data_IF_348853909918
#
_entry.id   IF_348853909918
#
_cell.length_a   1.000
_cell.length_b   1.000
_cell.length_c   1.000
_cell.angle_alpha   90.00
_cell.angle_beta   90.00
_cell.angle_gamma   90.00
#
_symmetry.space_group_name_H-M   'P 1'
#
loop_
_entity.id
_entity.type
_entity.pdbx_description
1 polymer ?
#
# COMPACT_ATOMS: atom_id res chain seq x y z
N UNK A 1 8.89 9.44 1.22
CA UNK A 1 9.76 9.98 2.07
C UNK A 1 9.10 8.67 3.70
N UNK A 2 9.95 8.24 4.30
CA UNK A 2 10.33 7.48 5.52
C UNK A 2 10.21 8.00 7.07
N UNK A 3 9.50 8.00 7.63
CA UNK A 3 9.26 8.96 9.44
C UNK A 3 8.38 10.03 8.85
N UNK A 4 7.96 10.60 7.89
CA UNK A 4 7.11 11.47 7.44
C UNK A 4 6.85 12.58 8.70
N UNK A 5 5.88 12.01 9.25
CA UNK A 5 4.45 12.20 10.49
C UNK A 5 5.37 11.89 11.59
N UNK A 6 6.57 11.56 11.90
CA UNK A 6 7.19 10.72 13.23
C UNK A 6 7.11 11.83 14.41
N UNK A 7 7.16 13.58 13.97
CA UNK A 7 6.82 14.56 15.23
C UNK A 7 5.78 15.38 14.94
N UNK A 8 4.41 13.99 14.83
CA UNK A 8 3.61 14.81 15.03
C UNK A 8 2.71 14.07 15.72
N UNK A 9 2.53 13.54 17.13
CA UNK A 9 1.85 12.29 18.17
C UNK A 9 0.51 13.07 18.00
N UNK A 10 0.12 14.42 18.18
CA UNK A 10 -0.93 14.78 18.32
C UNK A 10 -2.09 15.21 17.03
N UNK A 11 -1.48 14.55 15.99
CA UNK A 11 -2.40 14.70 14.76
C UNK A 11 -3.87 13.41 14.58
N UNK A 12 -4.72 14.06 14.48
CA UNK A 12 -6.26 13.95 14.55
C UNK A 12 -6.51 13.13 13.01
N UNK A 13 -5.94 13.86 12.17
CA UNK A 13 -6.68 13.94 10.88
C UNK A 13 -5.69 14.00 9.66
N UNK A 14 -5.67 13.46 8.87
CA UNK A 14 -4.91 13.43 8.17
C UNK A 14 -5.44 13.06 6.88
N UNK A 15 -5.45 14.38 5.89
CA UNK A 15 -6.11 14.27 4.42
C UNK A 15 -5.00 14.39 2.89
N UNK A 16 -4.98 13.45 2.85
CA UNK A 16 -4.13 13.31 1.15
C UNK A 16 -4.78 12.72 0.09
N UNK A 17 -6.14 12.91 0.43
CA UNK A 17 -7.47 12.74 -1.52
C UNK A 17 -6.59 13.69 -2.59
N UNK A 18 -6.64 13.27 -3.35
CA UNK A 18 -6.85 14.15 -4.46
C UNK A 18 -5.23 14.30 -5.03
N UNK A 19 -4.53 13.02 -4.87
CA UNK A 19 -2.60 13.60 -4.87
C UNK A 19 -2.74 12.43 -6.36
N UNK A 20 -1.30 12.28 -6.33
CA UNK A 20 -0.22 11.26 -7.12
C UNK A 20 -0.12 10.00 -6.66
N UNK A 21 -0.24 9.81 -5.22
CA UNK A 21 0.59 9.12 -4.16
C UNK A 21 0.29 7.47 -5.32
N UNK A 22 1.26 6.42 -5.17
CA UNK A 22 1.25 5.26 -5.66
C UNK A 22 1.21 4.46 -4.63
N UNK A 23 2.07 4.56 -3.44
CA UNK A 23 2.06 3.80 -2.03
C UNK A 23 1.78 4.46 -1.23
N UNK A 24 1.57 3.70 -0.22
CA UNK A 24 1.85 4.28 1.29
C UNK A 24 2.60 2.82 1.78
N UNK A 25 4.36 3.22 2.08
CA UNK A 25 5.03 2.55 2.61
C UNK A 25 5.02 2.23 4.22
N UNK A 26 6.03 1.33 4.69
CA UNK A 26 5.76 0.34 6.02
C UNK A 26 6.15 1.90 7.12
N UNK A 27 6.93 2.33 6.96
CA UNK A 27 7.06 3.77 7.53
C UNK A 27 6.33 4.95 7.61
N UNK A 28 5.69 5.21 6.45
CA UNK A 28 5.40 6.40 6.03
C UNK A 28 4.01 7.09 7.26
N UNK A 29 3.57 6.97 7.84
CA UNK A 29 2.41 6.60 8.75
C UNK A 29 2.96 6.64 10.18
N UNK A 30 4.39 6.32 10.09
CA UNK A 30 4.90 5.84 11.63
C UNK A 30 5.15 7.70 12.10
N UNK A 31 4.69 7.59 13.61
CA UNK A 31 4.76 8.56 14.67
C UNK A 31 3.50 9.30 15.07
N UNK A 32 2.22 8.92 13.97
CA UNK A 32 0.67 9.64 14.28
C UNK A 32 0.22 8.54 14.90
N UNK A 33 0.09 8.10 16.37
CA UNK A 33 -0.52 6.67 16.51
C UNK A 33 -2.16 7.74 17.12
N UNK A 34 -2.06 8.63 17.21
CA UNK A 34 -3.84 8.83 17.68
C UNK A 34 -4.60 9.56 16.03
N UNK A 35 -4.38 9.28 15.28
CA UNK A 35 -4.93 9.26 13.92
C UNK A 35 -6.26 8.55 13.57
N UNK A 36 -7.47 9.18 14.10
CA UNK A 36 -8.66 8.74 13.14
C UNK A 36 -9.20 9.16 12.31
N UNK A 37 -8.45 9.54 11.27
CA UNK A 37 -9.42 9.90 9.81
C UNK A 37 -8.02 9.90 9.34
N UNK A 38 -8.26 9.20 8.16
CA UNK A 38 -7.22 8.69 7.04
C UNK A 38 -8.04 8.64 5.85
N UNK A 39 -7.26 9.85 4.92
CA UNK A 39 -8.32 10.17 3.62
C UNK A 39 -7.02 10.00 2.37
N UNK A 40 -7.20 8.83 1.81
CA UNK A 40 -6.29 8.41 0.65
C UNK A 40 -7.09 8.29 -0.81
N UNK A 41 -8.19 8.85 -0.86
CA UNK A 41 -9.28 8.72 -1.86
C UNK A 41 -8.62 9.67 -3.06
N UNK A 42 -8.91 9.16 -4.55
CA UNK A 42 -8.19 9.45 -5.82
C UNK A 42 -7.42 10.13 -5.82
N UNK A 43 -6.46 8.66 -5.50
CA UNK A 43 -5.02 8.79 -6.06
C UNK A 43 -4.59 7.17 -6.64
N UNK A 44 -3.42 7.67 -7.01
CA UNK A 44 -2.91 6.41 -7.89
C UNK A 44 -2.36 4.96 -7.38
N UNK A 45 -2.65 4.52 -5.86
CA UNK A 45 -2.19 3.78 -5.03
C UNK A 45 -2.46 2.45 -5.53
N UNK A 46 -0.85 1.45 -5.71
CA UNK A 46 -0.69 0.14 -5.98
C UNK A 46 -0.75 -0.40 -4.98
N UNK A 47 -0.41 0.10 -3.67
CA UNK A 47 0.08 -0.78 -3.11
C UNK A 47 0.37 -0.04 -1.61
N UNK A 48 -1.17 -0.68 -0.52
CA UNK A 48 -0.80 0.20 1.16
C UNK A 48 0.01 -1.39 2.19
N UNK A 49 0.98 -0.90 2.69
CA UNK A 49 1.61 -1.84 3.54
C UNK A 49 0.93 -2.14 4.73
N UNK A 50 0.43 -3.42 5.17
CA UNK A 50 0.20 -3.88 6.32
C UNK A 50 0.19 -3.50 7.31
N UNK A 51 1.56 -3.25 7.82
CA UNK A 51 2.24 -2.60 9.13
C UNK A 51 1.95 -1.07 9.32
N UNK A 52 1.76 -0.30 8.36
CA UNK A 52 1.46 1.41 8.10
C UNK A 52 0.45 1.32 8.56
N UNK A 53 -1.06 0.62 7.95
CA UNK A 53 -2.29 0.48 8.56
C UNK A 53 -2.78 0.26 9.79
N UNK A 54 -2.02 -0.89 10.25
CA UNK A 54 -2.18 -1.83 11.16
C UNK A 54 -1.88 -0.81 12.74
N UNK A 55 -0.56 -0.23 12.57
CA UNK A 55 -0.53 0.73 13.49
C UNK A 55 -1.07 1.72 14.27
N UNK A 56 -2.36 2.12 13.08
CA UNK A 56 -3.21 3.46 13.39
C UNK A 56 -4.55 2.97 14.44
N UNK A 57 -4.45 2.14 15.59
CA UNK A 57 -4.98 1.45 16.13
C UNK A 57 -6.35 2.65 16.57
N UNK A 58 -6.46 3.84 16.69
CA UNK A 58 -7.39 5.12 17.21
C UNK A 58 -8.53 5.36 15.10
N UNK A 59 -8.15 4.69 14.38
CA UNK A 59 -8.53 4.40 13.57
C UNK A 59 -10.05 4.66 13.23
N UNK A 60 -11.22 5.73 13.10
CA UNK A 60 -12.54 5.11 13.08
C UNK A 60 -12.48 5.45 11.35
N UNK A 61 -11.83 6.57 10.58
CA UNK A 61 -12.18 6.73 9.18
C UNK A 61 -11.15 6.38 8.06
N UNK A 62 -11.61 5.32 7.35
CA UNK A 62 -10.37 4.93 6.11
C UNK A 62 -10.90 5.31 4.71
N UNK A 63 -10.15 5.88 3.86
CA UNK A 63 -10.82 5.66 2.68
C UNK A 63 -9.87 6.27 1.33
N UNK A 64 -9.76 4.69 0.61
CA UNK A 64 -8.59 4.18 -0.51
C UNK A 64 -9.67 4.05 -1.65
N UNK A 65 -10.69 4.60 -1.60
CA UNK A 65 -11.61 4.51 -3.06
C UNK A 65 -10.90 4.88 -4.31
N UNK A 66 -11.29 5.09 -5.44
CA UNK A 66 -10.44 5.85 -6.27
C UNK A 66 -9.45 5.48 -6.47
N UNK A 67 -8.82 4.41 -6.42
CA UNK A 67 -7.04 3.82 -6.84
C UNK A 67 -7.07 2.86 -7.67
N UNK A 68 -5.47 2.43 -7.52
CA UNK A 68 -5.58 1.16 -8.47
C UNK A 68 -5.03 0.13 -7.67
N UNK A 69 -5.74 -0.48 -7.10
CA UNK A 69 -5.32 -1.97 -5.29
C UNK A 69 -5.73 -2.53 -6.61
N UNK A 70 -4.69 -3.64 -6.92
CA UNK A 70 -5.20 -4.81 -6.94
C UNK A 70 -5.80 -6.17 -6.05
N UNK A 71 -4.89 -6.09 -4.61
CA UNK A 71 -5.12 -6.82 -4.01
C UNK A 71 -4.72 -6.16 -2.17
N UNK A 72 -5.14 -6.34 -1.06
CA UNK A 72 -5.18 -5.56 0.09
C UNK A 72 -4.47 -7.02 0.86
N UNK A 73 -3.45 -6.92 1.97
CA UNK A 73 -2.85 -7.72 2.46
C UNK A 73 -3.56 -8.43 3.70
N UNK A 74 -3.45 -9.38 3.67
CA UNK A 74 -4.87 -9.98 4.50
C UNK A 74 -5.16 -9.33 6.37
N UNK A 75 -3.92 -9.11 6.62
CA UNK A 75 -3.69 -8.83 8.42
C UNK A 75 -4.35 -6.89 8.29
N UNK A 76 -4.06 -5.95 7.12
CA UNK A 76 -4.26 -4.90 6.88
C UNK A 76 -5.54 -4.34 7.99
N UNK A 77 -6.49 -4.66 8.30
CA UNK A 77 -7.51 -4.46 8.98
C UNK A 77 -7.05 -5.01 10.90
N UNK A 78 -6.35 -6.09 10.79
CA UNK A 78 -6.83 -6.59 12.00
C UNK A 78 -6.43 -6.56 13.51
N UNK A 79 -5.91 -5.07 13.71
CA UNK A 79 -5.92 -4.06 14.91
C UNK A 79 -7.07 -2.90 14.70
N UNK A 80 -7.65 -2.47 13.52
CA UNK A 80 -9.06 -1.39 13.63
C UNK A 80 -9.91 -1.52 14.30
N UNK A 81 -9.88 -1.87 15.81
CA UNK A 81 -11.22 -1.99 16.38
C UNK A 81 -12.10 -0.85 16.60
N UNK A 82 -11.41 0.42 16.13
CA UNK A 82 -12.36 1.39 16.24
C UNK A 82 -12.76 2.22 14.83
N UNK A 83 -12.22 1.07 13.67
CA UNK A 83 -13.22 1.60 12.63
C UNK A 83 -14.58 1.80 12.31
N UNK A 84 -14.94 2.50 11.71
CA UNK A 84 -16.40 2.83 11.58
C UNK A 84 -16.68 3.26 10.23
N UNK A 85 -15.70 3.47 8.98
CA UNK A 85 -16.07 3.95 8.12
C UNK A 85 -14.99 2.95 7.14
N UNK A 86 -14.61 2.75 6.10
CA UNK A 86 -13.93 2.12 5.39
C UNK A 86 -14.69 2.09 3.51
N UNK A 87 -13.93 2.84 2.82
CA UNK A 87 -13.71 2.70 1.24
C UNK A 87 -12.90 2.13 0.73
N UNK A 88 -13.87 1.46 -0.34
CA UNK A 88 -12.27 0.68 -1.47
C UNK A 88 -13.24 0.59 -2.44
N UNK A 89 -14.45 0.87 -2.97
CA UNK A 89 -15.21 1.32 -4.01
C UNK A 89 -13.89 1.87 -5.10
N UNK A 90 -14.41 1.51 -6.45
CA UNK A 90 -13.26 2.11 -8.04
C UNK A 90 -11.99 1.38 -7.61
N UNK A 91 -11.67 0.84 -7.31
CA UNK A 91 -10.15 -0.11 -7.19
C UNK A 91 -10.57 -1.35 -8.20
N UNK A 92 -9.19 -1.73 -8.51
CA UNK A 92 -9.13 -2.66 -9.06
C UNK A 92 -8.35 -4.16 -8.77
N UNK A 93 -9.14 -4.28 -7.39
CA UNK A 93 -9.67 -5.82 -6.69
C UNK A 93 -9.35 -7.02 -7.91
N UNK A 94 -8.36 -7.55 -7.50
CA UNK A 94 -8.31 -9.00 -8.52
C UNK A 94 -8.64 -10.34 -7.37
N UNK A 95 -10.21 -10.61 -7.36
CA UNK A 95 -10.54 -11.64 -6.77
C UNK A 95 -10.45 -13.15 -6.95
N UNK A 96 -9.28 -13.40 -6.41
CA UNK A 96 -8.72 -14.43 -6.59
C UNK A 96 -8.52 -15.16 -5.10
N UNK A 97 -7.64 -16.22 -4.81
CA UNK A 97 -7.54 -17.07 -3.27
C UNK A 97 -7.38 -15.80 -2.98
N UNK A 98 -6.10 -15.26 -2.73
CA UNK A 98 -5.10 -13.54 -2.05
C UNK A 98 -5.86 -12.93 -1.44
N UNK A 99 -7.97 -12.56 -2.04
CA UNK A 99 -8.55 -11.37 -1.64
C UNK A 99 -9.70 -12.24 -1.09
N UNK A 100 -10.08 -13.19 -0.82
CA UNK A 100 -10.99 -14.01 -0.11
C UNK A 100 -11.15 -14.46 1.48
N UNK A 101 -9.97 -13.41 2.00
CA UNK A 101 -9.81 -13.07 3.08
C UNK A 101 -10.82 -11.69 3.43
N UNK A 102 -11.01 -10.95 2.67
CA UNK A 102 -11.18 -9.92 2.56
C UNK A 102 -13.10 -10.00 2.68
N UNK A 103 -13.27 -10.59 1.56
CA UNK A 103 -14.73 -11.51 1.42
C UNK A 103 -15.16 -11.67 2.81
N UNK A 104 -14.35 -12.73 3.78
CA UNK A 104 -14.87 -13.16 4.83
C UNK A 104 -14.51 -12.00 5.88
N UNK A 105 -13.91 -10.99 5.86
CA UNK A 105 -14.06 -10.11 7.03
C UNK A 105 -15.14 -8.70 6.56
N UNK A 106 -15.45 -8.74 5.15
CA UNK A 106 -16.24 -7.56 4.86
C UNK A 106 -18.03 -8.56 5.48
N UNK A 107 -17.88 -9.57 5.56
CA UNK A 107 -19.34 -10.36 5.86
C UNK A 107 -19.67 -10.20 7.49
N UNK A 108 -18.23 -10.47 8.11
CA UNK A 108 -18.32 -10.01 9.32
C UNK A 108 -18.76 -8.23 9.81
N UNK A 109 -18.55 -7.15 8.86
CA UNK A 109 -18.95 -6.15 9.35
C UNK A 109 -19.52 -5.49 7.67
N UNK A 110 -21.02 -5.62 7.66
CA UNK A 110 -21.67 -5.35 6.31
C UNK A 110 -21.87 -3.86 5.98
N UNK A 111 -21.69 -3.11 7.15
CA UNK A 111 -22.07 -1.95 6.96
C UNK A 111 -20.27 -1.23 6.71
N UNK A 112 -19.58 -1.90 6.51
CA UNK A 112 -17.99 -1.22 6.28
C UNK A 112 -17.74 -2.26 4.51
N UNK A 113 -16.89 -0.75 3.98
CA UNK A 113 -16.39 -0.87 2.67
C UNK A 113 -17.83 -0.82 1.65
N UNK A 114 -19.10 -0.74 2.02
CA UNK A 114 -20.05 -0.43 1.51
C UNK A 114 -19.92 -0.54 -0.65
N UNK A 115 -20.25 -1.49 -1.35
CA UNK A 115 -20.02 -1.23 -2.77
C UNK A 115 -18.76 -1.82 -3.03
N UNK A 116 -17.79 -2.30 -2.21
CA UNK A 116 -16.77 -3.25 -2.82
C UNK A 116 -16.46 -3.90 -4.03
N UNK A 117 -16.71 -3.75 -5.27
CA UNK A 117 -16.52 -4.61 -6.16
C UNK A 117 -15.46 -5.43 -6.69
N UNK A 118 -15.16 -6.75 -7.11
CA UNK A 118 -14.24 -7.38 -7.79
C UNK A 118 -14.10 -6.75 -9.42
N UNK A 119 -12.76 -6.28 -9.43
CA UNK A 119 -12.66 -5.68 -10.95
C UNK A 119 -12.26 -6.81 -11.82
N UNK A 120 -11.93 -8.27 -11.66
CA UNK A 120 -11.33 -9.53 -12.11
C UNK A 120 -11.13 -10.36 -10.85
N UNK A 121 -11.32 -11.33 -11.88
CA UNK A 121 -11.45 -12.27 -13.20
C UNK A 121 -12.86 -12.03 -13.81
N UNK A 122 -12.81 -12.07 -14.92
CA UNK A 122 -13.57 -11.47 -15.78
C UNK A 122 -15.44 -11.98 -15.13
N UNK A 123 -15.50 -13.42 -14.70
CA UNK A 123 -16.19 -13.69 -14.39
C UNK A 123 -16.83 -13.30 -12.89
N UNK A 124 -15.91 -12.68 -12.08
CA UNK A 124 -16.51 -11.60 -10.91
C UNK A 124 -16.46 -10.63 -11.20
N UNK A 125 -16.54 -9.84 -12.35
CA UNK A 125 -16.27 -8.54 -12.49
C UNK A 125 -17.58 -7.87 -12.22
N UNK A 126 -17.28 -6.66 -11.48
CA UNK A 126 -18.73 -5.87 -10.83
C UNK A 126 -19.43 -7.03 -9.66
N UNK A 127 -19.13 -8.12 -9.59
CA UNK A 127 -19.58 -8.87 -8.10
C UNK A 127 -19.01 -7.87 -7.15
N UNK A 128 -20.16 -8.26 -5.90
CA UNK A 128 -19.75 -7.18 -4.75
C UNK A 128 -18.96 -8.21 -3.43
N UNK A 129 -17.80 -7.95 -3.43
CA UNK A 129 -16.78 -9.18 -2.28
C UNK A 129 -17.32 -9.61 -1.37
N UNK A 130 -18.60 -8.69 -0.56
CA UNK A 130 -19.12 -9.55 0.29
C UNK A 130 -19.61 -10.59 0.28
N UNK A 131 -20.63 -10.60 -1.19
CA UNK A 131 -21.50 -11.71 -1.86
C UNK A 131 -21.00 -12.86 -1.90
N UNK A 132 -19.76 -13.26 -2.28
CA UNK A 132 -19.10 -13.98 -3.05
C UNK A 132 -18.56 -14.91 -1.81
N UNK A 133 -18.53 -16.35 -2.19
CA UNK A 133 -18.26 -17.07 -1.24
C UNK A 133 -16.48 -17.97 -1.91
N UNK A 134 -16.38 -18.57 -0.17
CA UNK A 134 -14.56 -18.67 -0.98
C UNK A 134 -14.01 -19.82 -1.69
N UNK A 135 -15.30 -20.96 -1.78
CA UNK A 135 -14.75 -21.76 -3.21
C UNK A 135 -14.87 -20.60 -4.67
N UNK A 136 -15.27 -19.27 -4.32
CA UNK A 136 -15.33 -18.58 -6.26
C UNK A 136 -13.82 -17.97 -6.15
N UNK A 137 -13.46 -17.69 -5.23
CA UNK A 137 -11.60 -16.67 -4.78
C UNK A 137 -11.21 -18.17 -5.35
N UNK A 138 -9.76 -18.32 -6.56
CA UNK A 138 -9.40 -19.38 -7.07
C UNK A 138 -7.81 -18.58 -7.61
N UNK A 139 -6.77 -19.21 -7.35
CA UNK A 139 -5.91 -19.22 -8.11
C UNK A 139 -5.20 -19.92 -8.65
N UNK A 140 -4.60 -19.93 -10.01
CA UNK A 140 -3.10 -20.75 -10.44
C UNK A 140 -2.29 -20.82 -9.49
N UNK A 141 -2.07 -22.06 -9.66
CA UNK A 141 -0.44 -22.52 -8.57
C UNK A 141 0.62 -21.75 -9.10
N UNK A 142 0.86 -20.88 -9.85
CA UNK A 142 1.47 -19.89 -9.95
C UNK A 142 1.44 -18.48 -9.37
N UNK A 143 0.64 -18.47 -8.76
CA UNK A 143 -0.04 -16.68 -8.72
C UNK A 143 1.08 -16.77 -6.99
N UNK A 144 2.19 -15.99 -6.99
CA UNK A 144 3.18 -15.95 -6.46
C UNK A 144 2.16 -14.77 -5.48
N UNK A 145 2.32 -15.15 -3.86
CA UNK A 145 1.55 -14.38 -3.14
C UNK A 145 2.09 -12.85 -3.50
N UNK A 146 1.02 -12.15 -3.24
CA UNK A 146 1.48 -10.35 -3.20
C UNK A 146 2.33 -9.98 -2.00
N UNK A 147 3.21 -9.60 -2.11
CA UNK A 147 4.43 -9.30 -1.01
C UNK A 147 3.53 -8.72 -0.23
N UNK A 148 3.14 -8.92 1.23
CA UNK A 148 2.91 -7.76 2.16
C UNK A 148 3.58 -6.51 2.56
N UNK A 149 4.93 -6.64 2.02
CA UNK A 149 5.57 -4.89 1.74
C UNK A 149 5.50 -4.38 0.47
N UNK A 150 5.38 -3.33 0.87
CA UNK A 150 4.79 -2.41 -0.34
C UNK A 150 6.72 -1.84 -0.68
N UNK A 151 6.71 -3.48 -2.07
CA UNK A 151 7.88 -2.41 -2.43
C UNK A 151 7.56 -1.07 -3.15
N UNK A 152 8.17 0.04 -3.48
CA UNK A 152 8.34 1.03 -4.04
C UNK A 152 8.84 0.21 -5.28
N UNK A 153 8.22 -0.29 -6.93
CA UNK A 153 8.99 -0.43 -7.70
C UNK A 153 10.59 0.17 -7.38
N UNK A 154 11.65 -0.09 -6.62
CA UNK A 154 12.41 0.46 -6.58
C UNK A 154 13.37 0.97 -7.39
N UNK A 155 12.54 1.71 -7.95
CA UNK A 155 13.51 2.21 -9.71
C UNK A 155 14.32 2.95 -9.16
N UNK A 156 15.68 2.71 -10.25
CA UNK A 156 17.32 2.87 -9.91
C UNK A 156 17.30 4.53 -9.37
N UNK A 157 17.84 4.90 -8.92
CA UNK A 157 17.50 6.36 -8.26
C UNK A 157 18.24 6.82 -9.62
N UNK A 158 17.28 7.80 -10.47
CA UNK A 158 18.19 8.79 -11.72
C UNK A 158 18.89 9.49 -11.12
N UNK A 159 20.14 9.85 -11.51
CA UNK A 159 20.80 9.16 -12.80
C UNK A 159 21.40 7.82 -12.97
N UNK A 160 21.58 6.86 -11.58
CA UNK A 160 22.15 5.96 -11.48
C UNK A 160 21.58 4.91 -12.16
N UNK A 161 22.71 3.61 -12.55
CA UNK A 161 22.05 2.20 -12.74
C UNK A 161 22.29 0.87 -11.97
N UNK A 162 20.97 -0.15 -12.16
CA UNK A 162 20.81 -0.93 -11.10
C UNK A 162 20.88 -2.06 -11.99
N UNK A 163 21.47 -2.92 -11.48
CA UNK A 163 21.69 -4.72 -12.41
C UNK A 163 22.61 -5.63 -10.72
N UNK A 164 21.96 -6.60 -10.54
CA UNK A 164 22.19 -7.72 -10.13
C UNK A 164 22.55 -7.49 -8.66
N UNK A 165 21.76 -6.84 -8.19
CA UNK A 165 21.64 -6.01 -6.70
C UNK A 165 22.81 -5.20 -6.33
N UNK A 166 23.35 -4.41 -7.67
CA UNK A 166 24.28 -3.61 -7.58
C UNK A 166 23.31 -1.90 -7.97
N UNK A 167 24.06 -1.01 -7.23
CA UNK A 167 23.63 0.35 -7.41
C UNK A 167 24.96 1.14 -8.23
N UNK A 168 24.95 1.51 -9.12
CA UNK A 168 26.28 2.10 -9.98
C UNK A 168 25.65 4.02 -9.82
N UNK A 169 26.17 4.46 -9.25
CA UNK A 169 25.70 6.11 -9.12
C UNK A 169 27.09 6.99 -9.34
N UNK A 170 28.05 6.07 -9.95
CA UNK A 170 29.73 6.61 -10.08
C UNK A 170 29.50 7.86 -11.59
N UNK A 171 30.42 9.07 -11.36
CA UNK A 171 30.47 10.01 -12.43
C UNK A 171 29.26 10.66 -12.53
N UNK A 172 28.08 10.75 -11.68
CA UNK A 172 26.69 11.30 -11.81
C UNK A 172 26.26 12.66 -11.30
N UNK A 173 27.84 13.50 -10.77
CA UNK A 173 27.94 15.06 -10.42
C UNK A 173 27.00 14.62 -8.98
N UNK A 174 26.64 13.43 -8.32
CA UNK A 174 25.85 13.72 -6.95
C UNK A 174 26.43 14.19 -5.79
N UNK A 175 25.36 15.56 -5.23
CA UNK A 175 26.00 16.26 -4.42
C UNK A 175 25.14 15.65 -2.84
N UNK A 176 24.31 15.16 -3.38
CA UNK A 176 24.06 14.02 -1.98
C UNK A 176 23.90 13.05 -1.69
N UNK A 177 24.04 11.63 -1.55
CA UNK A 177 23.95 10.25 -1.32
C UNK A 177 21.96 10.18 -0.94
N UNK A 178 21.87 9.59 -2.25
CA UNK A 178 20.27 9.16 -2.79
C UNK A 178 19.29 8.63 -1.65
N UNK A 179 18.51 9.51 -1.48
CA UNK A 179 17.40 8.92 -0.59
C UNK A 179 16.61 7.55 -0.11
N UNK A 180 16.34 7.45 -1.57
CA UNK A 180 15.60 5.50 -1.95
C UNK A 180 17.00 4.74 -2.56
N UNK A 181 17.10 3.59 -2.51
CA UNK A 181 17.66 2.92 -2.66
C UNK A 181 16.97 1.07 -3.25
N UNK A 182 17.46 0.41 -3.79
CA UNK A 182 16.83 -0.67 -3.69
C UNK A 182 16.55 -1.89 -2.54
N UNK A 183 15.95 -1.75 -1.54
CA UNK A 183 15.86 -3.27 -1.44
C UNK A 183 17.04 -4.38 -1.24
N UNK A 184 17.13 -4.69 -2.38
CA UNK A 184 18.21 -5.87 -2.40
C UNK A 184 19.64 -4.93 -3.10
N UNK A 185 20.00 -3.41 -2.72
CA UNK A 185 20.79 -4.06 -3.25
C UNK A 185 21.97 -4.49 -1.79
N UNK A 186 23.04 -5.30 -2.82
CA UNK A 186 24.20 -5.75 -2.11
C UNK A 186 25.23 -5.29 -2.48
N UNK A 187 25.74 -3.84 -3.32
CA UNK A 187 26.60 -2.84 -3.49
C UNK A 187 26.23 -1.48 -3.94
N UNK A 188 26.33 -0.52 -3.50
CA UNK A 188 26.50 0.85 -3.98
C UNK A 188 28.02 1.36 -3.84
N UNK A 189 28.01 1.80 -5.37
CA UNK A 189 28.97 3.14 -5.70
C UNK A 189 28.75 3.97 -5.84
N UNK A 190 29.20 4.95 -5.44
CA UNK A 190 28.75 6.37 -5.04
C UNK A 190 30.76 6.92 -5.58
N UNK A 191 31.01 6.41 -5.94
CA UNK A 191 32.52 7.25 -5.97
C UNK A 191 32.64 8.32 -7.57
N UNK A 192 33.87 9.46 -6.93
CA UNK A 192 33.45 10.39 -8.21
C UNK A 192 32.26 11.01 -8.53
N UNK A 193 32.24 11.32 -7.36
CA UNK A 193 30.69 12.35 -7.31
C UNK A 193 31.23 13.62 -6.09
N UNK A 194 30.41 14.52 -6.59
CA UNK A 194 30.33 15.43 -4.95
C UNK A 194 29.87 15.73 -4.47
N UNK A 195 29.64 14.83 -3.26
CA UNK A 195 29.22 14.92 -2.40
C UNK A 195 29.38 15.13 -1.43
N UNK A 196 28.89 16.14 -0.61
CA UNK A 196 29.27 16.87 0.84
C UNK A 196 28.47 16.96 1.55
#
# INVERSE_FOLDING_TARGET
>A
PDLLFGSMPHLIRLDLSHNNLQMIGRSTLKGIPTLKTLQLHNNMLTCVDGVAIQSLKELEFLSLNSNNLTSLPEDLFANLFRLRTLRLSENNLICDCHLSWLARWLRKFPRLALYTRCFSPIQLKDQNVADLHDQEFKCSGLAERPSNECQSESQCPHPCRCADGIVDCREKALSKVPDHLPEGTIELRLEQNEIT
#
